data_IF_161271595025
#
_entry.id   IF_161271595025
#
_cell.length_a   1.000
_cell.length_b   1.000
_cell.length_c   1.000
_cell.angle_alpha   90.00
_cell.angle_beta   90.00
_cell.angle_gamma   90.00
#
_symmetry.space_group_name_H-M   'P 1'
#
loop_
_entity.id
_entity.type
_entity.pdbx_description
1 polymer ?
#
# COMPACT_ATOMS: atom_id res chain seq x y z
N UNK A 1 18.08 -59.20 -49.65
CA UNK A 1 17.76 -58.08 -49.71
C UNK A 1 16.13 -57.61 -49.32
N UNK A 2 16.29 -56.62 -48.25
CA UNK A 2 15.15 -55.89 -47.91
C UNK A 2 15.85 -55.13 -46.34
N UNK A 3 15.87 -54.37 -46.37
CA UNK A 3 16.68 -53.15 -45.31
C UNK A 3 15.24 -52.98 -44.52
N UNK A 4 15.07 -53.20 -43.30
CA UNK A 4 14.51 -52.51 -42.00
C UNK A 4 15.08 -51.26 -42.01
N UNK A 5 15.15 -50.38 -41.71
CA UNK A 5 15.48 -49.17 -41.06
C UNK A 5 15.22 -49.34 -39.45
N UNK A 6 15.58 -49.22 -38.71
CA UNK A 6 15.69 -48.70 -37.21
C UNK A 6 15.35 -47.54 -37.08
N UNK A 7 14.03 -46.79 -37.20
CA UNK A 7 13.59 -45.55 -36.28
C UNK A 7 14.39 -45.45 -35.01
N UNK A 8 15.44 -44.38 -35.31
CA UNK A 8 16.19 -43.51 -34.03
C UNK A 8 14.88 -42.91 -33.60
N UNK A 9 14.87 -43.01 -32.54
CA UNK A 9 13.80 -42.01 -31.78
C UNK A 9 14.45 -40.61 -31.10
N UNK A 10 14.25 -39.37 -31.73
CA UNK A 10 14.84 -38.11 -31.92
C UNK A 10 14.90 -37.88 -29.98
N UNK A 11 15.99 -37.51 -29.51
CA UNK A 11 16.15 -37.21 -28.09
C UNK A 11 15.78 -35.59 -28.12
N UNK A 12 14.74 -35.49 -27.30
CA UNK A 12 14.39 -33.82 -27.51
C UNK A 12 15.17 -32.97 -26.91
N UNK A 13 16.55 -32.70 -27.47
CA UNK A 13 17.28 -31.36 -26.56
C UNK A 13 16.64 -30.65 -25.63
N UNK A 14 16.50 -30.12 -24.55
CA UNK A 14 15.66 -29.42 -23.72
C UNK A 14 16.35 -27.69 -24.15
N UNK A 15 15.61 -26.44 -24.32
CA UNK A 15 15.99 -25.58 -24.90
C UNK A 15 16.09 -25.14 -23.24
N UNK A 16 17.43 -24.41 -22.73
CA UNK A 16 16.99 -23.59 -21.75
C UNK A 16 16.24 -22.81 -21.54
N UNK A 17 15.63 -22.89 -20.37
CA UNK A 17 14.15 -21.62 -20.12
C UNK A 17 15.07 -20.75 -19.79
N UNK A 18 14.87 -19.83 -20.64
CA UNK A 18 15.26 -18.65 -20.07
C UNK A 18 14.56 -18.42 -18.97
N UNK A 19 14.75 -17.73 -17.90
CA UNK A 19 14.13 -17.36 -16.92
C UNK A 19 13.98 -15.76 -17.09
N UNK A 20 12.91 -15.70 -16.72
CA UNK A 20 12.29 -14.50 -17.19
C UNK A 20 12.89 -13.10 -15.80
N UNK A 21 13.79 -12.78 -15.89
CA UNK A 21 13.84 -11.92 -14.86
C UNK A 21 12.88 -11.15 -14.51
N UNK A 22 13.13 -10.97 -12.51
CA UNK A 22 11.71 -10.33 -12.24
C UNK A 22 12.41 -8.81 -12.26
N UNK A 23 11.62 -7.74 -12.03
CA UNK A 23 11.62 -6.13 -12.43
C UNK A 23 12.52 -5.89 -10.90
N UNK A 24 12.22 -6.30 -10.16
CA UNK A 24 13.12 -6.75 -8.63
C UNK A 24 14.60 -6.89 -8.85
N UNK A 25 15.02 -7.97 -9.54
CA UNK A 25 16.15 -8.45 -9.85
C UNK A 25 16.75 -7.57 -10.70
N UNK A 26 16.25 -7.28 -12.03
CA UNK A 26 16.64 -6.40 -12.92
C UNK A 26 17.33 -4.87 -12.33
N UNK A 27 15.94 -4.19 -11.20
CA UNK A 27 16.54 -3.31 -10.36
C UNK A 27 18.26 -3.54 -9.70
N UNK A 28 17.79 -4.67 -9.03
CA UNK A 28 19.25 -4.79 -8.25
C UNK A 28 20.31 -4.94 -9.32
N UNK A 29 20.17 -5.54 -10.55
CA UNK A 29 21.19 -5.57 -11.25
C UNK A 29 21.70 -4.57 -11.94
N UNK A 30 20.95 -3.65 -12.44
CA UNK A 30 21.18 -2.57 -12.39
C UNK A 30 21.94 -1.71 -12.02
N UNK A 31 21.67 -1.38 -10.65
CA UNK A 31 22.33 -0.75 -9.42
C UNK A 31 23.83 -1.04 -9.45
N UNK A 32 23.54 -2.34 -9.11
CA UNK A 32 24.78 -3.56 -9.06
C UNK A 32 26.01 -3.01 -10.47
N UNK A 33 25.74 -2.76 -11.32
CA UNK A 33 26.16 -2.42 -12.36
C UNK A 33 26.39 -0.41 -12.71
N UNK A 34 25.45 0.08 -12.11
CA UNK A 34 25.91 1.55 -11.60
C UNK A 34 26.60 1.75 -10.93
N UNK A 35 27.01 0.70 -9.55
CA UNK A 35 28.07 1.15 -9.13
C UNK A 35 29.42 0.89 -8.99
N UNK A 36 29.75 0.37 -10.84
CA UNK A 36 30.69 -0.29 -11.18
C UNK A 36 31.16 0.27 -12.36
N UNK A 37 30.27 1.43 -13.02
CA UNK A 37 30.63 2.45 -14.26
C UNK A 37 30.64 3.26 -14.36
N UNK A 38 31.99 4.39 -14.61
CA UNK A 38 32.02 5.95 -14.67
C UNK A 38 30.53 6.40 -14.60
N UNK A 39 30.86 8.09 -14.23
CA UNK A 39 29.64 8.95 -13.72
C UNK A 39 28.75 9.31 -15.13
N UNK A 40 29.35 8.54 -16.30
CA UNK A 40 28.91 9.69 -18.15
C UNK A 40 27.21 8.02 -18.26
N UNK A 41 28.10 6.73 -17.68
CA UNK A 41 26.89 5.86 -17.87
C UNK A 41 26.33 5.57 -16.84
N UNK A 42 26.85 5.84 -16.09
CA UNK A 42 25.53 5.55 -14.63
C UNK A 42 24.47 6.62 -14.71
N UNK A 43 24.54 7.49 -15.51
CA UNK A 43 23.03 8.57 -15.86
C UNK A 43 22.21 8.02 -16.42
N UNK A 44 22.83 6.47 -17.39
CA UNK A 44 21.82 6.26 -18.49
C UNK A 44 21.15 4.77 -17.41
N UNK A 45 21.63 4.23 -16.92
CA UNK A 45 21.21 3.16 -15.94
C UNK A 45 20.46 3.60 -14.72
N UNK A 46 21.09 4.66 -14.16
CA UNK A 46 20.21 5.04 -12.95
C UNK A 46 18.76 5.54 -13.55
N UNK A 47 18.35 6.29 -14.91
CA UNK A 47 17.35 6.27 -15.63
C UNK A 47 16.70 5.11 -16.02
N UNK A 48 17.12 3.84 -16.52
CA UNK A 48 16.65 2.84 -16.43
C UNK A 48 16.19 2.39 -15.22
N UNK A 49 16.92 2.27 -13.93
CA UNK A 49 15.97 2.07 -12.61
C UNK A 49 15.35 2.90 -12.05
N UNK A 50 14.84 4.28 -12.28
CA UNK A 50 14.20 5.29 -12.49
C UNK A 50 13.13 5.22 -13.43
N UNK A 51 13.02 4.85 -14.52
CA UNK A 51 11.76 3.87 -15.11
C UNK A 51 11.06 3.02 -15.03
N UNK A 52 12.20 1.72 -14.02
CA UNK A 52 11.24 0.85 -13.88
C UNK A 52 10.62 0.76 -12.11
N UNK A 53 10.93 2.32 -11.73
CA UNK A 53 10.50 2.16 -10.56
C UNK A 53 9.52 3.27 -10.48
N UNK A 54 9.66 4.11 -11.69
CA UNK A 54 8.44 5.25 -11.62
C UNK A 54 6.83 4.40 -12.64
N UNK A 55 7.56 3.88 -13.62
CA UNK A 55 6.44 3.31 -14.93
C UNK A 55 6.24 2.03 -14.67
N UNK A 56 6.65 1.18 -14.36
CA UNK A 56 6.81 -0.30 -13.41
C UNK A 56 6.12 -0.63 -12.00
N UNK A 57 7.15 -0.45 -11.44
CA UNK A 57 6.55 -0.75 -9.82
C UNK A 57 7.20 -0.01 -9.02
N UNK A 58 6.25 1.06 -8.47
CA UNK A 58 6.81 2.12 -7.76
C UNK A 58 6.67 1.30 -5.78
N UNK A 59 6.25 0.14 -5.76
CA UNK A 59 6.43 -0.77 -4.36
C UNK A 59 7.90 -1.42 -4.48
N UNK A 60 8.89 -1.36 -5.04
CA UNK A 60 10.23 -1.40 -5.37
C UNK A 60 11.27 -0.59 -4.19
N UNK A 61 10.57 0.45 -3.68
CA UNK A 61 10.54 1.27 -2.59
C UNK A 61 10.62 0.47 -1.36
N UNK A 62 9.40 -0.33 -1.07
CA UNK A 62 9.29 -0.90 0.14
C UNK A 62 10.19 -2.23 0.58
N UNK A 63 10.76 -2.50 -0.69
CA UNK A 63 11.67 -4.11 -0.51
C UNK A 63 13.13 -3.33 -0.41
N UNK A 64 13.67 -2.29 -0.55
CA UNK A 64 14.38 -1.78 -0.65
C UNK A 64 14.93 -1.55 1.38
N UNK A 65 13.78 -0.56 1.35
CA UNK A 65 13.37 -0.19 3.27
C UNK A 65 13.73 -1.65 4.00
N UNK A 66 12.94 -2.46 3.47
CA UNK A 66 12.59 -3.68 4.45
C UNK A 66 13.83 -5.02 4.12
N UNK A 67 14.56 -4.67 3.05
CA UNK A 67 16.08 -5.17 3.17
C UNK A 67 16.88 -4.39 4.44
N UNK A 68 16.83 -3.28 4.22
CA UNK A 68 18.06 -2.78 5.18
C UNK A 68 17.24 -2.46 6.57
N UNK A 69 16.35 -2.66 6.89
CA UNK A 69 15.60 -2.53 8.26
C UNK A 69 15.79 -3.79 8.68
N UNK A 70 16.22 -5.04 8.22
CA UNK A 70 16.21 -6.03 8.51
C UNK A 70 17.47 -6.44 9.07
N UNK A 71 18.73 -5.73 8.35
CA UNK A 71 19.92 -5.92 8.20
C UNK A 71 20.87 -5.83 9.44
N UNK A 72 20.99 -6.30 10.55
CA UNK A 72 22.07 -6.30 11.66
C UNK A 72 23.15 -5.26 11.60
N UNK A 73 23.72 -5.43 10.34
CA UNK A 73 24.84 -4.47 10.00
C UNK A 73 24.98 -4.55 8.82
N UNK A 74 25.25 -2.98 8.46
CA UNK A 74 25.04 -2.79 6.92
C UNK A 74 26.09 -2.51 6.76
N UNK A 75 26.62 -3.21 5.05
CA UNK A 75 27.96 -3.42 4.50
C UNK A 75 27.59 -2.25 3.52
N UNK A 76 29.18 -1.56 3.26
CA UNK A 76 29.48 -0.50 2.00
C UNK A 76 28.66 -0.57 0.92
N UNK A 77 28.00 -1.56 0.54
CA UNK A 77 27.03 -1.84 -0.62
C UNK A 77 25.85 -1.64 -0.23
N UNK A 78 25.53 -1.84 1.09
CA UNK A 78 24.00 -1.60 1.46
C UNK A 78 23.83 0.17 1.27
N UNK A 79 25.01 0.75 2.22
CA UNK A 79 24.95 2.29 2.28
C UNK A 79 24.79 2.80 1.09
N UNK A 80 26.13 2.17 0.20
CA UNK A 80 25.89 2.85 -1.55
C UNK A 80 24.24 2.95 -2.62
N UNK A 81 23.69 1.33 -2.43
CA UNK A 81 22.70 1.30 -2.42
C UNK A 81 21.26 2.06 -1.92
N UNK A 82 21.63 2.55 -0.80
CA UNK A 82 20.43 3.68 0.44
C UNK A 82 21.11 4.64 0.17
N UNK A 83 22.20 5.14 -0.40
CA UNK A 83 22.46 6.48 -1.01
C UNK A 83 21.85 7.26 -2.40
N UNK A 84 22.07 5.90 -3.48
CA UNK A 84 21.28 6.10 -4.69
C UNK A 84 19.78 6.15 -4.21
N UNK A 85 19.40 5.31 -3.80
CA UNK A 85 17.44 5.19 -3.66
C UNK A 85 17.65 6.79 -2.94
N UNK A 86 18.35 7.32 -2.15
CA UNK A 86 17.91 8.40 -1.34
C UNK A 86 18.27 9.60 -2.37
N UNK A 87 18.95 9.37 -3.37
CA UNK A 87 19.11 10.55 -4.49
C UNK A 87 17.60 10.35 -5.44
N UNK A 88 17.63 8.98 -5.49
CA UNK A 88 16.68 8.97 -6.61
C UNK A 88 15.37 9.50 -6.45
N UNK A 89 14.98 9.39 -5.10
CA UNK A 89 13.46 9.87 -4.35
C UNK A 89 14.07 11.36 -4.27
N UNK A 90 14.76 12.09 -4.48
CA UNK A 90 14.74 13.60 -4.74
C UNK A 90 14.33 13.74 -6.08
N UNK A 91 15.02 13.24 -6.43
CA UNK A 91 14.99 13.71 -8.58
C UNK A 91 13.68 13.43 -8.81
N UNK A 92 12.88 12.08 -8.56
CA UNK A 92 11.57 12.05 -9.02
C UNK A 92 10.57 12.97 -8.55
N UNK A 93 10.84 13.86 -7.06
CA UNK A 93 10.23 15.03 -6.50
C UNK A 93 10.33 16.19 -7.48
N UNK A 94 11.69 16.48 -8.01
CA UNK A 94 11.93 17.14 -9.16
C UNK A 94 10.87 17.27 -10.15
N UNK A 95 10.77 16.09 -10.76
CA UNK A 95 9.91 15.84 -11.91
C UNK A 95 8.77 16.28 -11.54
N UNK A 96 7.76 16.73 -10.41
CA UNK A 96 6.70 17.11 -10.56
C UNK A 96 6.53 18.55 -11.20
N UNK A 97 7.50 19.01 -11.20
CA UNK A 97 7.90 20.61 -11.77
C UNK A 97 8.58 20.31 -13.54
N UNK A 98 8.47 19.27 -13.81
CA UNK A 98 8.53 18.92 -15.22
C UNK A 98 7.95 19.09 -16.14
N UNK A 99 8.24 19.63 -17.23
CA UNK A 99 7.06 20.25 -18.64
C UNK A 99 6.33 19.54 -19.23
N UNK A 100 6.68 18.04 -19.31
CA UNK A 100 6.03 16.88 -19.80
C UNK A 100 4.53 16.33 -18.58
N UNK A 101 3.49 17.02 -18.99
CA UNK A 101 2.49 16.18 -18.36
C UNK A 101 2.24 14.85 -18.23
N UNK A 102 2.53 13.69 -18.23
CA UNK A 102 2.65 12.64 -18.56
C UNK A 102 3.71 12.06 -17.37
N UNK A 103 4.78 12.71 -17.77
CA UNK A 103 6.25 12.57 -16.56
C UNK A 103 5.41 13.24 -15.07
N UNK A 104 5.06 14.16 -14.84
CA UNK A 104 4.37 14.60 -14.00
C UNK A 104 3.00 14.01 -13.24
N UNK A 105 2.84 13.16 -14.02
CA UNK A 105 1.48 11.98 -13.56
C UNK A 105 1.96 10.75 -12.94
N UNK A 106 3.34 10.23 -13.24
CA UNK A 106 3.56 9.27 -12.99
C UNK A 106 4.60 9.91 -11.44
N UNK A 107 5.16 11.18 -11.99
CA UNK A 107 5.91 11.61 -10.37
C UNK A 107 4.42 11.74 -8.88
N UNK A 108 3.38 12.10 -9.30
CA UNK A 108 2.34 12.20 -7.99
C UNK A 108 2.38 10.74 -7.67
N UNK A 109 2.55 9.31 -8.58
CA UNK A 109 1.85 8.17 -8.08
C UNK A 109 3.16 8.00 -7.19
N UNK A 110 4.28 8.15 -7.87
CA UNK A 110 5.36 7.88 -6.92
C UNK A 110 5.93 8.87 -5.69
N UNK A 111 5.22 9.65 -5.71
CA UNK A 111 5.31 10.86 -4.56
C UNK A 111 4.47 10.33 -3.33
N UNK A 112 3.15 10.01 -3.83
CA UNK A 112 2.01 8.91 -3.10
C UNK A 112 2.25 7.80 -1.95
N UNK A 113 3.22 6.51 -2.88
CA UNK A 113 4.25 6.04 -2.83
C UNK A 113 4.86 6.12 -1.29
N UNK A 114 5.51 7.16 -2.05
CA UNK A 114 6.63 7.99 -0.77
C UNK A 114 5.92 8.06 0.72
N UNK A 115 5.29 8.70 0.09
CA UNK A 115 4.64 9.62 1.51
C UNK A 115 3.92 8.06 2.23
N UNK A 116 3.38 7.69 1.57
CA UNK A 116 2.69 5.74 2.95
C UNK A 116 4.20 5.20 3.66
N UNK A 117 4.97 5.05 2.33
CA UNK A 117 6.40 4.47 2.84
C UNK A 117 7.28 5.21 4.08
N UNK A 118 7.39 6.06 3.76
CA UNK A 118 7.84 7.41 5.17
C UNK A 118 6.64 7.96 6.01
N UNK A 119 5.91 6.79 6.37
CA UNK A 119 4.88 7.50 7.47
C UNK A 119 4.62 6.44 8.49
N UNK A 120 4.48 6.33 9.50
CA UNK A 120 3.70 5.56 10.55
C UNK A 120 2.39 5.20 10.08
N UNK A 121 2.32 3.97 9.69
CA UNK A 121 0.61 3.00 9.95
C UNK A 121 0.15 3.07 11.47
N UNK A 122 -1.29 3.81 11.64
CA UNK A 122 -1.57 3.82 12.84
C UNK A 122 -3.12 2.81 12.91
N UNK A 123 -3.94 2.49 14.38
CA UNK A 123 -4.84 1.76 14.28
C UNK A 123 -6.08 2.20 13.30
N UNK A 124 -6.40 3.67 12.95
CA UNK A 124 -7.10 3.20 11.74
C UNK A 124 -6.43 3.76 10.64
N UNK A 125 -5.68 3.27 10.04
CA UNK A 125 -4.81 2.92 9.11
C UNK A 125 -5.82 2.20 7.96
N UNK A 126 -6.58 2.65 6.96
CA UNK A 126 -7.04 1.63 5.97
C UNK A 126 -5.80 1.01 4.80
N UNK A 127 -5.08 -0.36 5.33
CA UNK A 127 -4.31 -0.58 4.44
C UNK A 127 -4.78 -1.65 3.22
N UNK A 128 -4.71 -2.01 2.13
CA UNK A 128 -5.43 -2.78 1.08
C UNK A 128 -4.72 -4.18 1.55
N UNK A 129 -5.54 -5.24 0.83
CA UNK A 129 -4.85 -6.44 1.20
C UNK A 129 -3.33 -7.00 0.78
N UNK A 130 -2.87 -6.64 -0.37
CA UNK A 130 -2.30 -6.67 -1.47
C UNK A 130 -0.94 -5.49 -0.56
N UNK A 131 -1.27 -5.08 -0.17
CA UNK A 131 0.18 -4.12 0.55
C UNK A 131 0.28 -4.29 2.04
N UNK A 132 -0.33 -4.90 3.14
CA UNK A 132 -0.51 -5.57 4.27
C UNK A 132 0.87 -5.90 4.71
N UNK A 133 1.57 -6.43 3.61
CA UNK A 133 3.14 -6.89 4.33
C UNK A 133 4.31 -5.73 3.70
N UNK A 134 3.74 -4.77 3.30
CA UNK A 134 4.72 -3.60 2.45
C UNK A 134 5.31 -2.95 3.85
N UNK A 135 6.36 -2.51 3.68
CA UNK A 135 6.88 -1.67 4.84
C UNK A 135 6.32 -0.43 5.19
N UNK A 136 6.32 0.12 6.23
CA UNK A 136 6.26 1.59 6.58
C UNK A 136 7.05 1.99 7.79
N UNK A 137 6.53 3.09 8.05
CA UNK A 137 7.80 3.48 9.25
C UNK A 137 7.40 2.97 10.79
N UNK A 138 6.18 2.44 10.94
CA UNK A 138 6.02 1.61 12.36
C UNK A 138 6.89 0.55 12.52
N UNK A 139 7.09 -0.33 11.75
CA UNK A 139 8.19 -1.19 10.88
C UNK A 139 9.40 -0.58 11.32
N UNK A 140 10.31 0.44 11.37
CA UNK A 140 11.24 1.04 11.27
C UNK A 140 12.03 0.71 13.19
N UNK A 141 12.66 -0.09 13.61
CA UNK A 141 13.38 0.74 15.36
C UNK A 141 14.23 2.06 14.84
N UNK A 142 13.41 2.78 16.21
CA UNK A 142 14.27 4.20 16.35
C UNK A 142 15.47 3.83 16.67
N UNK A 143 16.01 3.33 17.20
CA UNK A 143 17.44 2.53 17.40
C UNK A 143 18.70 2.15 16.83
N UNK A 144 18.04 1.95 15.23
CA UNK A 144 18.39 1.58 14.13
C UNK A 144 19.89 2.50 13.98
N UNK A 145 20.45 1.25 13.63
CA UNK A 145 22.15 2.12 13.40
C UNK A 145 22.48 3.37 12.05
N UNK A 146 21.77 2.77 11.10
CA UNK A 146 22.24 4.18 10.03
C UNK A 146 20.70 4.24 9.45
N UNK A 147 19.68 3.74 9.14
CA UNK A 147 18.66 4.32 9.11
C UNK A 147 17.72 5.15 10.50
N UNK A 148 17.58 6.82 10.21
CA UNK A 148 17.06 7.38 11.29
C UNK A 148 15.39 7.74 10.46
N UNK A 149 14.88 7.25 11.87
CA UNK A 149 13.39 7.31 11.53
C UNK A 149 12.67 8.99 11.47
N UNK A 150 13.55 9.65 12.47
CA UNK A 150 13.08 11.55 12.37
C UNK A 150 12.96 11.61 10.95
N UNK A 151 14.05 11.58 10.48
CA UNK A 151 14.78 12.29 9.23
C UNK A 151 13.70 11.31 7.99
N UNK A 152 13.65 10.18 7.79
CA UNK A 152 12.22 9.76 7.20
C UNK A 152 11.23 10.14 6.93
N UNK A 153 10.94 10.34 8.58
CA UNK A 153 9.14 11.31 8.47
C UNK A 153 9.36 12.21 8.10
N UNK A 154 10.48 13.30 8.23
CA UNK A 154 10.23 14.06 7.44
C UNK A 154 10.63 14.69 6.34
N UNK A 155 11.36 13.62 5.46
CA UNK A 155 11.14 13.65 4.25
C UNK A 155 9.39 13.01 3.68
N UNK A 156 9.18 12.26 4.75
CA UNK A 156 7.54 12.14 3.72
C UNK A 156 6.34 13.39 4.08
N UNK A 157 6.93 14.10 4.84
CA UNK A 157 5.94 15.18 5.11
C UNK A 157 6.50 16.58 3.89
N UNK A 158 7.76 16.51 4.04
CA UNK A 158 8.20 17.19 2.78
C UNK A 158 7.56 16.72 1.30
N UNK A 159 7.12 15.65 1.35
CA UNK A 159 6.52 14.85 -0.03
C UNK A 159 5.45 15.54 -0.13
N UNK A 160 4.66 15.37 0.98
CA UNK A 160 3.19 15.30 1.11
C UNK A 160 3.23 17.85 1.00
N UNK A 161 4.00 18.02 1.36
CA UNK A 161 4.01 19.39 0.83
C UNK A 161 4.02 19.98 0.01
N UNK A 162 5.22 19.45 -0.78
CA UNK A 162 5.47 19.39 -2.67
C UNK A 162 4.23 19.32 -3.05
N UNK A 163 3.93 17.98 -3.13
CA UNK A 163 2.61 17.70 -3.77
C UNK A 163 0.99 18.58 -3.44
N UNK A 164 1.21 19.19 -2.46
CA UNK A 164 -0.10 20.06 -1.83
C UNK A 164 0.62 21.59 -2.73
N UNK A 165 1.25 21.78 -2.38
CA UNK A 165 1.86 23.36 -3.25
C UNK A 165 1.86 22.90 -5.11
N UNK A 166 1.82 21.86 -5.43
CA UNK A 166 1.91 21.26 -6.41
C UNK A 166 0.12 21.59 -7.34
N UNK A 167 -0.47 21.41 -6.37
CA UNK A 167 -2.25 20.93 -6.64
C UNK A 167 -2.71 22.61 -6.88
N UNK A 168 -1.79 23.56 -6.13
CA UNK A 168 -2.37 24.98 -5.90
C UNK A 168 -1.88 25.80 -7.15
N UNK A 169 -1.19 25.25 -8.15
CA UNK A 169 -0.13 25.92 -9.22
C UNK A 169 -1.05 26.16 -10.21
N UNK A 170 -1.21 27.61 -10.66
CA UNK A 170 -2.29 27.98 -11.76
C UNK A 170 -2.62 27.69 -13.04
N UNK A 171 -1.12 26.61 -13.44
CA UNK A 171 -1.03 26.14 -14.66
C UNK A 171 -0.86 24.08 -14.80
N UNK A 172 -1.44 23.70 -13.30
CA UNK A 172 -1.71 22.37 -13.51
C UNK A 172 -2.59 21.67 -14.39
N UNK A 173 -2.35 20.67 -14.91
CA UNK A 173 -3.68 19.82 -15.96
C UNK A 173 -4.74 19.49 -15.56
N UNK A 174 -5.58 19.15 -16.03
CA UNK A 174 -7.10 18.19 -15.53
C UNK A 174 -6.69 17.33 -15.27
N UNK A 175 -5.79 16.62 -15.96
CA UNK A 175 -4.94 14.88 -15.46
C UNK A 175 -4.37 15.13 -14.36
N UNK A 176 -3.00 16.12 -14.23
CA UNK A 176 -2.18 15.81 -12.61
C UNK A 176 -3.13 16.06 -12.10
N UNK A 177 -3.84 17.18 -11.63
CA UNK A 177 -5.23 17.64 -10.57
C UNK A 177 -5.74 16.08 -9.94
N UNK A 178 -6.16 15.97 -11.13
CA UNK A 178 -7.08 14.48 -10.85
C UNK A 178 -6.55 13.43 -10.39
N UNK A 179 -5.51 13.44 -10.87
CA UNK A 179 -4.37 12.14 -9.99
C UNK A 179 -3.81 12.54 -8.58
N UNK A 180 -3.68 13.77 -8.54
CA UNK A 180 -3.04 14.42 -7.09
C UNK A 180 -4.44 14.00 -6.31
N UNK A 181 -5.67 14.43 -6.59
CA UNK A 181 -6.82 14.78 -5.97
C UNK A 181 -7.20 13.00 -5.54
N UNK A 182 -7.00 11.95 -6.29
CA UNK A 182 -7.26 10.55 -5.98
C UNK A 182 -5.98 9.91 -5.45
N UNK A 183 -4.50 10.69 -5.39
CA UNK A 183 -3.50 10.36 -4.28
C UNK A 183 -3.66 10.59 -2.98
N UNK A 184 -3.86 11.81 -3.21
CA UNK A 184 -4.35 12.52 -1.19
C UNK A 184 -5.11 12.12 -0.65
N UNK A 185 -6.85 11.51 -1.78
CA UNK A 185 -7.87 10.57 -0.77
C UNK A 185 -6.80 9.23 -0.34
N UNK A 186 -5.87 8.31 -0.86
CA UNK A 186 -5.67 7.68 -0.45
C UNK A 186 -4.60 7.51 0.48
N UNK A 187 -3.88 8.70 0.73
CA UNK A 187 -2.79 9.14 1.41
C UNK A 187 -3.56 9.11 3.14
N UNK A 188 -5.33 9.90 3.24
CA UNK A 188 -5.25 10.49 4.23
C UNK A 188 -6.48 9.21 4.73
N UNK A 189 -6.72 8.01 3.67
CA UNK A 189 -7.18 6.96 4.37
C UNK A 189 -6.22 6.11 4.89
N UNK A 190 -4.71 5.89 4.11
CA UNK A 190 -3.89 4.92 4.63
C UNK A 190 -3.14 5.35 5.56
N UNK A 191 -3.20 6.63 5.49
CA UNK A 191 -2.59 7.60 6.82
C UNK A 191 -2.96 9.01 7.81
N UNK A 192 -3.84 8.33 8.58
CA UNK A 192 -5.33 9.01 8.65
C UNK A 192 -4.42 10.88 9.39
N UNK A 193 -3.68 10.50 9.99
CA UNK A 193 -2.56 11.81 10.57
C UNK A 193 -2.12 13.26 9.74
N UNK A 194 -2.86 12.69 8.34
CA UNK A 194 -2.78 13.72 7.31
C UNK A 194 -3.95 14.04 6.52
N UNK A 195 -5.27 13.77 7.14
CA UNK A 195 -6.63 14.01 6.77
C UNK A 195 -6.53 15.55 7.08
N UNK A 196 -6.20 15.90 7.68
CA UNK A 196 -6.34 17.61 8.19
C UNK A 196 -6.01 18.42 6.78
N UNK A 197 -4.76 18.15 6.43
CA UNK A 197 -4.05 18.80 5.83
C UNK A 197 -4.94 18.52 4.44
N UNK A 198 -5.29 17.09 3.79
CA UNK A 198 -5.87 16.75 2.67
C UNK A 198 -7.47 17.28 2.36
N UNK A 199 -8.39 17.62 3.52
CA UNK A 199 -9.27 18.04 3.57
C UNK A 199 -9.09 19.66 3.12
N UNK A 200 -8.11 20.53 3.96
CA UNK A 200 -7.98 21.49 3.49
C UNK A 200 -7.41 21.75 2.29
N UNK A 201 -6.60 20.88 1.69
CA UNK A 201 -6.83 20.98 -0.20
C UNK A 201 -7.48 20.87 -1.20
N UNK A 202 -8.66 20.17 -0.48
CA UNK A 202 -10.30 19.71 -1.04
C UNK A 202 -10.82 21.16 -0.85
N UNK A 203 -10.61 21.81 0.10
CA UNK A 203 -11.59 23.39 0.19
C UNK A 203 -11.11 24.35 -0.93
N UNK A 204 -9.48 24.38 -0.41
CA UNK A 204 -8.76 25.42 -1.24
C UNK A 204 -8.90 25.23 -2.71
N UNK A 205 -8.24 24.07 -2.97
CA UNK A 205 -9.47 23.58 -4.40
C UNK A 205 -10.66 23.85 -5.01
N UNK A 206 -11.06 23.79 -3.97
CA UNK A 206 -12.91 24.23 -4.69
C UNK A 206 -12.93 25.80 -4.58
N UNK A 207 -12.71 26.49 -3.91
CA UNK A 207 -12.94 27.72 -3.86
C UNK A 207 -11.86 28.44 -4.98
N UNK A 208 -10.88 27.85 -5.34
CA UNK A 208 -9.78 28.50 -6.41
C UNK A 208 -9.54 27.38 -7.25
N UNK A 209 -10.33 26.92 -7.93
CA UNK A 209 -10.20 26.11 -9.39
C UNK A 209 -8.92 26.64 -10.55
N UNK A 210 -8.22 25.75 -10.68
CA UNK A 210 -7.68 26.85 -11.94
C UNK A 210 -8.12 27.46 -12.98
N UNK A 211 -7.72 29.02 -13.23
CA UNK A 211 -8.99 29.29 -14.40
C UNK A 211 -8.45 29.19 -16.05
N UNK A 212 -7.56 28.20 -16.10
CA UNK A 212 -6.59 27.36 -17.17
C UNK A 212 -8.28 26.54 -17.52
N UNK A 213 -8.80 25.53 -16.54
CA UNK A 213 -9.49 24.96 -16.92
C UNK A 213 -10.45 25.28 -18.07
N UNK A 214 -11.21 24.34 -18.94
CA UNK A 214 -11.54 24.59 -19.46
C UNK A 214 -13.23 24.02 -18.96
N UNK A 215 -14.49 24.57 -19.15
CA UNK A 215 -15.45 23.92 -18.51
C UNK A 215 -15.78 22.32 -18.49
N UNK A 216 -15.19 22.15 -19.50
CA UNK A 216 -15.84 20.72 -19.36
C UNK A 216 -14.41 19.73 -18.71
N UNK A 217 -13.66 19.85 -18.19
CA UNK A 217 -12.26 19.75 -17.34
C UNK A 217 -12.89 20.37 -16.03
N UNK A 218 -13.35 21.87 -15.82
CA UNK A 218 -14.01 21.98 -14.56
C UNK A 218 -14.95 21.33 -14.06
N UNK A 219 -15.84 20.49 -14.82
CA UNK A 219 -16.61 19.52 -14.64
C UNK A 219 -16.33 18.24 -14.39
N UNK A 220 -15.40 17.53 -14.67
CA UNK A 220 -14.42 16.44 -14.81
C UNK A 220 -13.62 16.55 -13.04
N UNK A 221 -12.76 18.03 -12.79
CA UNK A 221 -12.18 17.90 -11.67
C UNK A 221 -13.27 17.97 -10.41
N UNK A 222 -14.30 18.68 -10.72
CA UNK A 222 -15.21 18.57 -9.58
C UNK A 222 -16.17 17.24 -9.18
N UNK A 223 -16.39 16.62 -9.95
CA UNK A 223 -16.77 15.16 -10.18
C UNK A 223 -15.46 14.29 -9.73
N UNK A 224 -14.61 14.24 -9.32
CA UNK A 224 -13.42 13.63 -8.91
C UNK A 224 -13.70 14.32 -7.55
N UNK A 225 -13.59 15.38 -7.39
CA UNK A 225 -12.94 16.05 -6.54
C UNK A 225 -14.36 14.97 -5.25
N UNK A 226 -16.14 15.43 -5.67
CA UNK A 226 -17.03 14.09 -5.13
C UNK A 226 -16.55 13.53 -4.75
N UNK A 227 -16.08 12.46 -5.75
CA UNK A 227 -15.88 10.96 -5.50
C UNK A 227 -14.92 10.87 -4.61
N UNK A 228 -13.69 12.03 -4.51
CA UNK A 228 -12.82 11.45 -3.55
C UNK A 228 -13.27 11.90 -1.86
N UNK A 229 -13.45 13.03 -2.40
CA UNK A 229 -14.93 13.45 -0.20
C UNK A 229 -15.39 12.31 0.07
N UNK A 230 -16.31 11.93 -0.77
CA UNK A 230 -17.64 10.80 -0.54
C UNK A 230 -15.93 9.78 0.20
N UNK A 231 -14.68 9.02 -0.63
CA UNK A 231 -14.01 8.13 -0.46
C UNK A 231 -13.57 8.33 1.42
N UNK A 232 -13.29 9.59 1.80
CA UNK A 232 -12.70 9.98 2.59
C UNK A 232 -13.86 10.17 3.58
N UNK A 233 -14.81 10.60 3.58
CA UNK A 233 -16.14 10.87 4.32
C UNK A 233 -16.27 9.20 5.11
N UNK A 234 -16.02 8.22 4.55
CA UNK A 234 -15.86 6.94 4.65
C UNK A 234 -15.24 6.17 5.78
N UNK A 235 -14.03 6.79 6.05
CA UNK A 235 -13.19 6.49 6.78
C UNK A 235 -13.78 7.08 8.41
N UNK A 236 -13.12 6.39 9.32
CA UNK A 236 -13.85 6.94 10.78
C UNK A 236 -13.09 8.35 11.15
N UNK A 237 -11.82 8.14 11.06
CA UNK A 237 -10.81 9.91 11.39
C UNK A 237 -11.25 10.89 10.63
N UNK A 238 -12.87 10.74 9.55
CA UNK A 238 -13.22 11.71 8.87
C UNK A 238 -14.19 12.15 9.65
N UNK A 239 -14.41 12.19 10.89
CA UNK A 239 -16.08 12.47 11.80
C UNK A 239 -15.29 13.85 12.34
N UNK A 240 -14.13 13.82 12.67
CA UNK A 240 -13.51 15.31 13.12
C UNK A 240 -13.31 16.36 12.02
N UNK A 241 -13.67 16.00 10.69
CA UNK A 241 -13.85 16.68 9.60
C UNK A 241 -15.13 16.99 9.14
N UNK A 242 -16.00 16.30 9.38
CA UNK A 242 -17.40 15.87 9.13
C UNK A 242 -18.58 17.40 8.44
N UNK A 243 -18.17 18.38 9.52
CA UNK A 243 -18.60 19.54 8.83
C UNK A 243 -18.17 19.99 7.71
N UNK A 244 -16.93 19.99 7.96
CA UNK A 244 -16.37 20.86 6.26
C UNK A 244 -16.56 20.00 5.02
N UNK A 245 -16.58 18.40 5.22
CA UNK A 245 -16.29 17.38 4.15
C UNK A 245 -18.39 17.45 3.48
N UNK A 246 -18.90 17.29 4.42
CA UNK A 246 -20.52 17.59 4.20
C UNK A 246 -20.56 18.74 3.63
N UNK A 247 -20.09 20.15 3.90
CA UNK A 247 -20.14 21.52 3.23
C UNK A 247 -20.01 21.16 1.86
N UNK A 248 -18.68 20.82 1.29
CA UNK A 248 -17.70 20.70 0.54
C UNK A 248 -18.90 19.87 -0.59
N UNK A 249 -19.58 18.66 -0.01
CA UNK A 249 -20.21 17.55 -0.71
C UNK A 249 -21.49 18.26 -1.02
N UNK A 250 -22.19 19.11 -0.33
CA UNK A 250 -23.56 19.61 -0.65
C UNK A 250 -23.28 20.88 -2.13
N UNK A 251 -22.49 21.64 -1.77
CA UNK A 251 -21.38 22.08 -2.69
C UNK A 251 -21.68 21.84 -3.76
N UNK A 252 -20.97 20.63 -4.11
CA UNK A 252 -20.74 19.37 -5.27
C UNK A 252 -22.00 18.91 -5.63
N UNK A 253 -23.30 19.24 -5.01
CA UNK A 253 -24.68 18.89 -5.44
C UNK A 253 -24.89 17.34 -4.76
N UNK A 254 -24.40 16.97 -3.89
CA UNK A 254 -24.95 15.93 -2.98
C UNK A 254 -25.50 16.11 -1.92
N UNK A 255 -26.83 15.32 -1.90
CA UNK A 255 -27.74 15.33 -1.04
C UNK A 255 -27.35 14.78 0.26
N UNK A 256 -27.91 15.49 1.18
CA UNK A 256 -27.67 15.29 2.73
C UNK A 256 -28.35 13.84 3.15
N UNK A 257 -29.26 13.33 2.83
CA UNK A 257 -29.35 11.91 2.91
C UNK A 257 -28.59 10.49 2.39
N UNK A 258 -27.92 11.03 1.45
CA UNK A 258 -26.30 10.37 0.61
C UNK A 258 -24.95 10.64 1.63
N UNK A 259 -24.88 11.58 1.72
CA UNK A 259 -23.87 12.18 2.89
C UNK A 259 -24.13 11.21 4.13
N UNK A 260 -25.39 11.20 4.80
CA UNK A 260 -25.59 10.65 5.72
C UNK A 260 -25.34 8.79 5.89
N UNK A 261 -26.12 8.42 4.86
CA UNK A 261 -25.33 6.98 4.20
C UNK A 261 -24.12 6.72 4.19
N UNK A 262 -23.34 7.36 3.49
CA UNK A 262 -21.69 7.37 3.80
C UNK A 262 -20.91 7.81 4.77
N UNK A 263 -20.99 8.11 5.90
CA UNK A 263 -20.81 8.37 7.13
C UNK A 263 -20.70 7.15 7.77
N UNK A 264 -19.83 7.08 8.75
CA UNK A 264 -19.76 5.88 9.27
C UNK A 264 -20.40 6.11 10.53
N UNK A 265 -20.41 5.11 11.61
CA UNK A 265 -21.15 5.41 12.59
C UNK A 265 -20.12 5.54 13.76
N UNK A 266 -20.44 6.46 14.76
CA UNK A 266 -19.74 6.95 15.87
C UNK A 266 -19.13 5.87 16.53
N UNK A 267 -17.79 5.56 17.05
CA UNK A 267 -17.70 4.22 17.60
C UNK A 267 -17.99 4.72 19.16
N UNK A 268 -18.95 4.53 19.70
CA UNK A 268 -19.06 4.58 21.28
C UNK A 268 -17.74 3.93 21.96
N UNK A 269 -16.89 4.58 22.45
CA UNK A 269 -15.60 3.77 23.40
C UNK A 269 -16.68 3.63 24.91
N UNK A 270 -16.46 1.92 24.62
CA UNK A 270 -17.72 1.13 24.96
C UNK A 270 -16.58 1.36 26.70
N UNK A 271 -17.40 2.19 27.25
CA UNK A 271 -17.02 2.34 28.94
C UNK A 271 -17.44 1.05 29.03
N UNK A 272 -16.69 -0.11 29.67
CA UNK A 272 -17.00 -1.20 30.62
C UNK A 272 -16.48 -0.84 32.32
N UNK A 273 -17.13 -0.21 32.64
CA UNK A 273 -17.39 0.10 33.56
C UNK A 273 -18.18 -0.70 34.27
N UNK A 274 -17.91 -2.43 34.55
CA UNK A 274 -18.81 -3.35 35.59
C UNK A 274 -17.58 -3.90 36.47
N UNK A 275 -17.82 -2.77 37.69
CA UNK A 275 -16.94 -3.72 38.71
C UNK A 275 -18.18 -4.23 39.42
N UNK A 276 -17.65 -5.89 39.27
CA UNK A 276 -18.99 -6.79 39.94
C UNK A 276 -18.47 -6.61 41.51
N UNK A 277 -19.72 -6.31 41.95
CA UNK A 277 -19.57 -6.65 43.36
C UNK A 277 -20.69 -7.49 43.38
N UNK A 278 -19.49 -8.39 44.14
CA UNK A 278 -20.10 -9.93 44.87
C UNK A 278 -21.08 -9.57 45.80
N UNK A 279 -21.82 -9.99 46.23
CA UNK A 279 -22.88 -10.21 47.35
C UNK A 279 -23.67 -11.21 47.46
N UNK A 280 -23.07 -11.99 48.05
CA UNK A 280 -23.38 -13.65 48.51
C UNK A 280 -25.52 -13.43 49.38
N UNK A 281 -26.56 -14.69 48.84
CA UNK A 281 -26.99 -15.18 50.37
C UNK A 281 -28.66 -14.90 50.10
N UNK A 282 -28.83 -15.97 49.87
CA UNK A 282 -30.55 -16.76 50.60
C UNK A 282 -31.50 -16.26 50.64
N UNK A 283 -32.88 -16.41 50.02
CA UNK A 283 -33.67 -17.55 50.66
C UNK A 283 -35.26 -17.53 49.84
N UNK A 284 -34.26 -19.10 49.63
CA UNK A 284 -36.24 -19.66 49.28
C UNK A 284 -37.60 -19.75 49.71
N UNK A 285 -38.22 -20.10 48.52
CA UNK A 285 -39.51 -21.24 49.08
C UNK A 285 -40.33 -21.52 47.88
N UNK A 286 -40.68 -22.40 46.78
CA UNK A 286 -42.00 -22.74 46.88
C UNK A 286 -43.02 -22.33 45.52
N UNK A 287 -42.92 -23.30 44.31
CA UNK A 287 -43.86 -23.49 43.61
C UNK A 287 -45.03 -24.11 44.34
N UNK A 288 -46.29 -24.84 43.48
CA UNK A 288 -46.62 -25.46 42.92
C UNK A 288 -47.19 -25.92 41.36
N UNK A 289 -46.92 -26.19 40.57
CA UNK A 289 -47.21 -26.61 39.27
C UNK A 289 -48.94 -27.27 39.32
N UNK A 290 -49.43 -27.16 37.98
CA UNK A 290 -50.07 -27.65 37.24
C UNK A 290 -50.00 -27.77 35.37
N UNK A 291 -49.44 -28.54 34.79
CA UNK A 291 -50.49 -29.72 34.26
C UNK A 291 -51.41 -29.02 32.89
N UNK A 292 -50.87 -29.75 31.86
CA UNK A 292 -50.96 -30.27 30.73
C UNK A 292 -52.13 -30.25 29.52
N UNK A 293 -52.44 -29.88 28.63
CA UNK A 293 -51.78 -31.22 27.13
C UNK A 293 -51.88 -30.50 25.75
N UNK A 294 -50.80 -30.85 25.07
CA UNK A 294 -51.36 -31.78 23.82
C UNK A 294 -51.16 -31.02 22.99
N UNK A 295 -50.36 -31.67 21.84
CA UNK A 295 -49.94 -33.02 21.03
C UNK A 295 -49.22 -32.58 19.58
N UNK A 296 -48.15 -33.15 19.87
CA UNK A 296 -46.98 -34.44 18.94
C UNK A 296 -47.05 -33.80 17.72
N UNK A 297 -45.62 -33.63 17.38
CA UNK A 297 -44.87 -34.81 15.93
C UNK A 297 -43.40 -34.80 16.11
N UNK A 298 -43.14 -36.07 15.93
CA UNK A 298 -41.57 -36.40 16.17
C UNK A 298 -40.74 -36.16 14.70
N UNK A 299 -39.11 -35.98 14.43
CA UNK A 299 -38.39 -36.44 14.31
C UNK A 299 -38.26 -36.61 12.63
N UNK A 300 -36.87 -36.72 11.94
CA UNK A 300 -35.84 -37.32 12.64
C UNK A 300 -34.60 -36.00 11.87
N UNK A 301 -33.31 -35.90 12.37
CA UNK A 301 -32.42 -35.59 12.13
C UNK A 301 -31.57 -35.73 10.63
N UNK A 302 -31.03 -34.76 9.83
CA UNK A 302 -30.34 -35.13 8.87
C UNK A 302 -28.49 -35.82 9.44
N UNK A 303 -28.15 -36.70 9.28
CA UNK A 303 -27.17 -37.49 8.86
C UNK A 303 -25.79 -36.84 8.28
N UNK A 304 -24.79 -36.49 9.24
CA UNK A 304 -23.53 -36.20 8.59
C UNK A 304 -22.64 -36.99 7.67
N UNK A 305 -22.49 -35.91 6.56
CA UNK A 305 -21.34 -36.59 5.22
C UNK A 305 -20.26 -36.51 5.54
N UNK A 306 -19.23 -37.72 5.30
CA UNK A 306 -17.60 -37.53 5.59
C UNK A 306 -17.30 -36.65 5.07
N UNK A 307 -16.02 -35.44 5.12
CA UNK A 307 -15.36 -34.83 4.50
C UNK A 307 -13.89 -35.01 3.75
N UNK A 308 -14.22 -35.33 2.27
CA UNK A 308 -13.13 -35.85 1.74
C UNK A 308 -11.57 -34.86 2.18
N UNK A 309 -10.64 -35.61 2.10
CA UNK A 309 -9.32 -35.56 2.86
C UNK A 309 -8.77 -34.67 1.97
N UNK A 310 -7.42 -33.74 2.47
CA UNK A 310 -6.63 -32.42 1.81
C UNK A 310 -5.57 -33.18 0.69
N UNK A 311 -6.26 -33.18 -0.60
CA UNK A 311 -5.57 -32.83 -1.53
C UNK A 311 -3.99 -31.88 -1.51
N UNK A 312 -2.66 -32.43 -1.75
CA UNK A 312 -1.71 -32.10 -1.77
C UNK A 312 -1.84 -30.71 -2.57
N UNK A 313 -1.59 -29.36 -1.37
CA UNK A 313 -1.39 -27.78 -1.96
C UNK A 313 -0.43 -27.92 -2.72
N UNK A 314 -0.34 -27.68 -4.02
CA UNK A 314 0.51 -27.35 -4.97
C UNK A 314 1.40 -25.98 -4.46
N UNK A 315 2.40 -26.12 -4.09
CA UNK A 315 3.56 -25.18 -3.53
C UNK A 315 3.36 -23.96 -4.17
N UNK A 316 3.32 -22.97 -3.87
CA UNK A 316 3.14 -21.30 -4.19
C UNK A 316 4.23 -21.44 -5.10
N UNK A 317 4.24 -20.11 -5.88
CA UNK A 317 5.44 -20.41 -6.75
C UNK A 317 6.34 -19.42 -5.72
N UNK A 318 5.61 -18.54 -4.80
CA UNK A 318 5.96 -17.47 -3.82
C UNK A 318 7.41 -18.72 -2.93
N UNK A 319 6.40 -19.90 -2.59
CA UNK A 319 7.34 -20.98 -1.70
C UNK A 319 8.68 -21.74 -2.44
N UNK A 320 8.37 -22.02 -3.77
CA UNK A 320 9.07 -22.50 -4.23
C UNK A 320 10.53 -21.08 -4.53
N UNK A 321 10.24 -20.33 -4.77
CA UNK A 321 11.02 -18.87 -5.02
C UNK A 321 11.34 -18.31 -3.60
N UNK A 322 11.16 -18.81 -2.33
CA UNK A 322 11.79 -19.11 -1.14
C UNK A 322 12.67 -19.97 -0.47
N UNK A 323 12.12 -20.78 -1.00
CA UNK A 323 13.55 -21.97 -0.87
C UNK A 323 14.86 -22.05 -1.56
N UNK A 324 14.64 -21.14 -2.98
CA UNK A 324 15.85 -21.21 -3.98
C UNK A 324 16.56 -20.14 -3.11
N UNK A 325 15.84 -18.89 -2.82
CA UNK A 325 16.54 -17.62 -2.47
C UNK A 325 17.58 -17.91 -0.79
N UNK A 326 16.98 -18.78 0.07
CA UNK A 326 17.37 -19.09 1.39
C UNK A 326 18.59 -18.99 1.42
N UNK A 327 19.59 -20.55 0.25
CA UNK A 327 21.39 -20.64 0.24
C UNK A 327 21.81 -19.67 -0.37
N UNK A 328 20.98 -18.55 -1.13
CA UNK A 328 22.14 -17.66 -1.63
C UNK A 328 21.86 -16.01 -0.83
N UNK A 329 21.44 -16.16 -0.04
CA UNK A 329 21.42 -15.18 1.08
C UNK A 329 22.24 -15.22 2.39
N UNK A 330 22.22 -16.76 2.60
CA UNK A 330 23.26 -16.82 3.44
C UNK A 330 24.93 -16.84 2.84
N UNK A 331 25.75 -16.20 3.96
CA UNK A 331 27.15 -15.95 3.30
C UNK A 331 27.62 -18.12 3.95
N UNK A 332 28.36 -18.63 2.52
CA UNK A 332 28.65 -19.77 2.84
C UNK A 332 30.14 -19.52 3.68
N UNK A 333 29.46 -20.69 4.78
CA UNK A 333 30.31 -20.79 5.63
C UNK A 333 31.85 -21.93 5.10
N UNK A 334 32.73 -21.44 4.61
CA UNK A 334 33.97 -21.93 4.04
C UNK A 334 33.95 -23.46 5.03
N UNK A 335 33.67 -24.78 4.59
CA UNK A 335 34.02 -25.83 5.16
C UNK A 335 35.11 -25.59 5.22
N UNK A 336 35.97 -25.67 6.85
CA UNK A 336 36.79 -26.12 7.55
C UNK A 336 37.39 -27.40 7.20
N UNK A 337 38.09 -28.01 6.06
CA UNK A 337 38.77 -29.40 5.95
C UNK A 337 39.70 -29.13 7.11
N UNK A 338 39.81 -30.18 8.37
CA UNK A 338 40.79 -30.91 8.47
C UNK A 338 42.03 -31.82 7.75
#
# INVERSE_FOLDING_TARGET
MNYIEEEEVPQKKATPKNVDMTTSERVVELLNQAALIPTDEKLTVLKQVQELIINKDPSLLDNFLDWLVRSKVISEMQEACWDMLTQMKGEVLELLDSENDGVRTHAIKFTEALIIALSPRTQDSEVPKRQENDISLDKVPKDHSYIRYDTLCEEGKTALEKLLKFMVHPAISSINLTTALGSLATIARQRPMFMSEVVQAYETLHANLPPTLAKSQVSSVRKNLKMHLVAVLKHPCSLEFHGHISTLLQDLGMPQSEIARSTPAVREQRKRSRHEQYTEGKKVKIEPALIDEDEDKEEPAPLSVPKPAPVPTAQSAIDLTAEFLRPLLTPRTSPTWC
#
